data_IF_924455668267
#
_entry.id   IF_924455668267
#
_cell.length_a   1.000
_cell.length_b   1.000
_cell.length_c   1.000
_cell.angle_alpha   90.00
_cell.angle_beta   90.00
_cell.angle_gamma   90.00
#
_symmetry.space_group_name_H-M   'P 1'
#
loop_
_entity.id
_entity.type
_entity.pdbx_description
1 polymer ?
#
# COMPACT_ATOMS: atom_id res chain seq x y z
N UNK A 1 -4.28 0.23 -0.81
CA UNK A 1 -2.96 0.36 -1.20
C UNK A 1 -2.46 -0.96 -0.87
N UNK A 2 -2.09 -1.93 -1.36
CA UNK A 2 -1.08 -3.03 -1.07
C UNK A 2 -0.31 -3.13 -0.63
N UNK A 3 -0.21 -3.61 0.47
CA UNK A 3 1.40 -3.43 1.46
C UNK A 3 1.55 -4.66 1.69
N UNK A 4 2.86 -4.92 1.18
CA UNK A 4 3.36 -6.61 1.50
C UNK A 4 4.15 -7.03 2.31
N UNK A 5 3.74 -8.05 2.76
CA UNK A 5 4.68 -8.83 4.03
C UNK A 5 5.84 -9.45 3.62
N UNK A 6 6.28 -9.44 2.92
CA UNK A 6 7.59 -9.56 2.46
C UNK A 6 8.39 -8.70 1.50
N UNK A 7 9.77 -9.24 1.28
CA UNK A 7 10.66 -7.80 0.60
C UNK A 7 10.40 -8.97 -0.76
N UNK A 8 10.57 -8.43 -1.80
CA UNK A 8 10.70 -8.88 -3.02
C UNK A 8 11.94 -10.49 -2.81
N UNK A 9 12.93 -10.53 -2.51
CA UNK A 9 13.86 -11.66 -1.71
C UNK A 9 12.96 -12.84 -0.97
N UNK A 10 11.92 -12.33 -0.56
CA UNK A 10 10.95 -13.03 0.79
C UNK A 10 11.69 -13.04 2.09
N UNK A 11 12.42 -12.30 2.00
CA UNK A 11 12.83 -11.45 3.84
C UNK A 11 11.16 -11.08 4.33
N UNK A 12 11.16 -11.11 5.47
CA UNK A 12 10.31 -10.71 6.53
C UNK A 12 9.91 -9.16 6.47
N UNK A 13 9.16 -8.60 5.81
CA UNK A 13 8.85 -7.17 6.72
C UNK A 13 8.69 -6.94 8.05
N UNK A 14 9.19 -6.49 8.74
CA UNK A 14 9.00 -6.04 10.06
C UNK A 14 7.33 -5.05 10.28
N UNK A 15 6.70 -5.81 11.45
CA UNK A 15 5.58 -5.53 11.75
C UNK A 15 5.81 -3.83 11.87
N UNK A 16 6.08 -3.85 12.64
CA UNK A 16 6.55 -1.73 13.23
C UNK A 16 6.55 -1.28 11.77
N UNK A 17 7.00 -1.58 10.83
CA UNK A 17 7.03 -1.04 9.28
C UNK A 17 5.33 -0.82 9.16
N UNK A 18 4.56 -1.98 9.19
CA UNK A 18 3.14 -1.57 8.40
C UNK A 18 2.48 -0.81 9.14
N UNK A 19 2.66 -1.01 10.61
CA UNK A 19 2.25 -0.43 12.10
C UNK A 19 2.68 1.61 11.80
N UNK A 20 3.72 1.81 11.04
CA UNK A 20 3.89 3.53 11.12
C UNK A 20 3.15 3.77 9.33
N UNK A 21 3.36 2.92 8.72
CA UNK A 21 3.05 3.08 7.06
C UNK A 21 1.29 3.17 7.67
N UNK A 22 0.42 2.24 8.54
CA UNK A 22 -1.01 3.02 8.87
C UNK A 22 -1.17 4.10 9.57
N UNK A 23 0.14 4.61 10.56
CA UNK A 23 -0.04 5.40 11.07
C UNK A 23 -0.15 7.10 10.33
N UNK A 24 1.11 6.93 9.72
CA UNK A 24 1.10 7.86 8.83
C UNK A 24 -0.33 8.41 7.91
N UNK A 25 -1.18 7.42 7.45
CA UNK A 25 -2.07 7.36 7.34
C UNK A 25 -3.07 8.09 7.64
N UNK A 26 -3.40 8.10 8.88
CA UNK A 26 -4.12 7.81 9.88
C UNK A 26 -3.84 9.61 10.38
N UNK A 27 -2.18 9.84 10.52
CA UNK A 27 -2.09 11.14 10.62
C UNK A 27 -2.29 12.79 9.92
N UNK A 28 -2.42 11.72 8.18
CA UNK A 28 -3.01 12.54 7.42
C UNK A 28 -4.49 12.49 6.75
N UNK A 29 -5.31 11.95 6.88
CA UNK A 29 -6.10 11.54 6.88
C UNK A 29 -7.48 11.77 8.11
N UNK A 30 -6.90 11.26 9.31
CA UNK A 30 -7.78 11.62 10.45
C UNK A 30 -8.31 9.77 10.55
N UNK A 31 -8.18 8.94 9.78
CA UNK A 31 -8.82 7.29 9.79
C UNK A 31 -8.10 6.53 9.02
N UNK A 32 -8.15 5.36 8.72
CA UNK A 32 -7.59 4.07 8.10
C UNK A 32 -8.14 2.97 8.21
N UNK A 33 -8.42 2.59 7.48
CA UNK A 33 -8.79 0.52 7.75
C UNK A 33 -7.50 -0.31 7.60
N UNK A 34 -7.46 -1.05 7.90
CA UNK A 34 -6.29 -2.24 7.69
C UNK A 34 -6.97 -3.71 7.54
N UNK A 35 -6.98 -4.10 6.65
CA UNK A 35 -7.40 -5.03 6.62
C UNK A 35 -6.39 -6.36 6.38
N UNK A 36 -6.78 -7.30 7.49
CA UNK A 36 -5.75 -8.51 7.98
C UNK A 36 -5.87 -9.10 7.04
N UNK A 37 -6.86 -9.63 6.01
CA UNK A 37 -6.83 -10.81 5.60
C UNK A 37 -5.86 -10.84 4.25
N UNK A 38 -5.02 -11.80 4.39
CA UNK A 38 -4.09 -11.86 3.24
C UNK A 38 -4.18 -12.26 1.81
N UNK A 39 -3.42 -11.21 1.06
CA UNK A 39 -3.83 -11.04 -0.09
C UNK A 39 -2.25 -11.72 -0.87
N UNK A 40 -3.28 -12.95 -1.82
CA UNK A 40 -1.90 -13.51 -2.94
C UNK A 40 -2.15 -12.63 -3.91
N UNK A 41 -0.78 -11.65 -4.28
CA UNK A 41 -0.33 -11.51 -5.45
C UNK A 41 0.29 -12.15 -6.56
N UNK A 42 0.54 -12.15 -7.86
CA UNK A 42 1.02 -13.23 -8.77
C UNK A 42 0.84 -12.14 -9.75
N UNK A 43 2.11 -11.60 -10.18
CA UNK A 43 2.52 -10.33 -10.80
C UNK A 43 3.98 -11.39 -12.04
N UNK A 44 4.04 -10.43 -12.99
CA UNK A 44 5.88 -11.15 -14.18
C UNK A 44 6.25 -9.61 -14.22
N UNK A 45 7.64 -9.59 -14.52
CA UNK A 45 8.44 -8.66 -14.76
C UNK A 45 9.75 -9.22 -15.01
N UNK A 46 10.25 -8.47 -16.67
CA UNK A 46 11.36 -9.79 -17.10
C UNK A 46 11.52 -10.74 -17.04
N UNK A 47 10.39 -11.47 -17.56
CA UNK A 47 10.18 -13.05 -17.51
C UNK A 47 10.13 -13.78 -16.02
N UNK A 48 10.58 -13.15 -14.58
CA UNK A 48 10.21 -13.46 -13.41
C UNK A 48 8.66 -13.60 -13.26
N UNK A 49 8.71 -14.83 -12.64
CA UNK A 49 6.91 -14.85 -11.75
C UNK A 49 7.29 -14.33 -10.34
N UNK A 50 6.70 -12.95 -9.83
CA UNK A 50 6.82 -13.05 -8.59
C UNK A 50 5.12 -13.40 -7.49
N UNK A 51 5.64 -14.01 -6.35
CA UNK A 51 4.61 -14.07 -5.45
C UNK A 51 4.36 -13.62 -4.35
N UNK A 52 3.55 -12.87 -4.03
CA UNK A 52 3.24 -11.97 -2.73
C UNK A 52 2.31 -12.25 -1.65
N UNK A 53 2.93 -12.09 -0.50
CA UNK A 53 1.38 -12.12 0.71
C UNK A 53 1.45 -10.79 0.99
N UNK A 54 0.32 -10.01 1.01
CA UNK A 54 0.05 -8.63 0.77
C UNK A 54 -1.54 -8.81 1.95
N UNK A 55 -1.49 -7.35 2.47
CA UNK A 55 -2.45 -6.92 3.55
C UNK A 55 -2.87 -5.05 2.62
N UNK A 56 -4.35 -4.96 2.85
CA UNK A 56 -5.02 -3.99 2.46
C UNK A 56 -5.01 -2.87 3.37
N UNK A 57 -4.62 -1.71 2.64
CA UNK A 57 -4.53 -0.32 3.86
C UNK A 57 -5.78 0.38 3.15
N UNK A 58 -6.65 0.71 3.27
CA UNK A 58 -7.77 1.78 2.70
C UNK A 58 -7.96 2.83 3.60
N UNK A 59 -8.21 3.69 3.00
CA UNK A 59 -8.39 5.04 3.33
C UNK A 59 -9.69 5.62 2.14
N UNK A 60 -10.95 6.63 2.98
CA UNK A 60 -11.61 7.22 2.68
C UNK A 60 -11.25 8.64 2.65
N UNK A 61 -11.48 9.61 1.80
CA UNK A 61 -10.37 10.78 1.64
C UNK A 61 -11.45 11.69 0.99
N UNK A 62 -11.78 12.85 0.71
CA UNK A 62 -12.02 13.64 -0.40
C UNK A 62 -11.02 13.55 -1.27
N UNK A 63 -11.68 13.27 -2.49
CA UNK A 63 -10.92 13.65 -3.82
C UNK A 63 -10.67 15.10 -4.31
N UNK A 64 -9.15 15.01 -3.63
CA UNK A 64 -8.54 16.27 -4.04
C UNK A 64 -7.30 16.33 -4.50
N UNK A 65 -6.65 17.23 -5.64
CA UNK A 65 -5.56 17.08 -6.04
C UNK A 65 -4.59 16.59 -5.16
N UNK A 66 -4.30 17.74 -3.89
CA UNK A 66 -3.76 17.31 -2.67
C UNK A 66 -3.68 15.79 -2.36
N UNK A 67 -4.75 15.30 -1.61
CA UNK A 67 -4.68 13.92 -1.52
C UNK A 67 -3.98 13.00 -2.74
N UNK A 68 -4.38 13.09 -3.87
CA UNK A 68 -3.93 12.22 -4.73
C UNK A 68 -2.63 12.43 -4.51
N UNK A 69 -1.91 13.62 -4.92
CA UNK A 69 -0.73 13.83 -4.48
C UNK A 69 0.49 13.59 -3.46
N UNK A 70 -0.52 13.60 -2.10
CA UNK A 70 0.03 13.36 -0.86
C UNK A 70 0.04 11.73 -1.22
N UNK A 71 -1.39 10.80 -1.69
CA UNK A 71 -0.48 9.04 -1.77
C UNK A 71 0.58 8.52 -3.00
N UNK A 72 0.79 9.92 -3.71
CA UNK A 72 1.63 9.00 -5.19
C UNK A 72 2.92 9.24 -3.93
N UNK A 73 3.80 9.99 -3.10
CA UNK A 73 4.10 10.54 -2.23
C UNK A 73 4.65 9.69 -1.48
N UNK A 74 3.48 9.07 -0.90
CA UNK A 74 3.46 7.96 0.35
C UNK A 74 3.88 6.51 -0.43
N UNK A 75 3.36 6.03 -1.90
CA UNK A 75 3.70 5.37 -2.51
C UNK A 75 4.99 5.23 -2.83
N UNK A 76 5.76 6.27 -3.25
CA UNK A 76 6.97 6.18 -3.60
C UNK A 76 8.07 6.04 -2.18
N UNK A 77 7.47 6.92 -1.03
CA UNK A 77 8.65 6.49 0.22
C UNK A 77 8.38 5.02 0.04
N UNK A 78 7.33 4.34 0.62
CA UNK A 78 6.99 3.21 1.20
C UNK A 78 7.44 2.11 0.20
N UNK A 79 7.60 2.24 -1.36
CA UNK A 79 7.63 1.46 -2.45
C UNK A 79 9.45 1.85 -2.27
N UNK A 80 10.30 2.54 -1.89
CA UNK A 80 11.55 2.54 -1.56
C UNK A 80 12.32 2.07 -0.62
N UNK A 81 11.39 2.37 0.74
CA UNK A 81 11.86 1.69 2.07
C UNK A 81 11.55 0.33 2.44
N UNK A 82 10.65 -0.48 1.58
CA UNK A 82 10.32 -1.70 1.59
C UNK A 82 11.50 -2.14 0.67
N UNK A 83 11.96 -1.82 -0.52
CA UNK A 83 13.36 -2.16 -1.45
C UNK A 83 11.99 -3.38 -2.87
N UNK A 84 10.63 -2.54 -2.78
CA UNK A 84 9.56 -3.06 -4.16
C UNK A 84 9.90 -2.56 -5.16
N UNK A 85 9.85 -3.42 -6.01
CA UNK A 85 9.56 -3.44 -7.64
C UNK A 85 8.66 -2.66 -7.68
N UNK A 86 7.40 -2.55 -7.45
CA UNK A 86 6.41 -1.72 -7.07
C UNK A 86 5.24 -1.85 -5.80
N UNK A 87 4.36 -0.87 -6.00
CA UNK A 87 3.25 -1.28 -4.43
C UNK A 87 2.29 -0.51 -5.60
N UNK A 88 1.05 -1.28 -5.61
CA UNK A 88 -0.04 -1.23 -5.92
C UNK A 88 -1.24 0.09 -4.87
N UNK A 89 -1.28 0.59 -5.72
CA UNK A 89 -2.59 1.86 -5.38
C UNK A 89 -3.48 1.94 -6.27
N UNK A 90 -4.89 1.80 -5.85
CA UNK A 90 -6.18 2.11 -6.27
C UNK A 90 -6.88 3.60 -5.60
N UNK A 91 -7.42 3.74 -6.62
CA UNK A 91 -7.95 5.21 -6.36
C UNK A 91 -9.39 5.58 -7.46
N UNK A 92 -10.65 4.91 -6.69
CA UNK A 92 -11.89 5.58 -7.50
C UNK A 92 -12.75 6.32 -6.70
N UNK A 93 -13.84 6.84 -7.05
CA UNK A 93 -14.72 7.90 -6.50
C UNK A 93 -15.67 7.17 -6.39
N UNK A 94 -16.29 7.08 -5.09
CA UNK A 94 -17.66 6.28 -4.38
C UNK A 94 -18.62 7.67 -5.07
N UNK A 95 -19.96 7.53 -5.66
CA UNK A 95 -20.75 8.26 -5.91
C UNK A 95 -22.31 7.37 -4.90
N UNK A 96 -23.09 8.34 -4.45
CA UNK A 96 -24.06 7.76 -3.64
C UNK A 96 -25.04 8.88 -4.37
N UNK A 97 -26.03 7.77 -5.12
CA UNK A 97 -27.13 8.56 -5.88
C UNK A 97 -28.41 8.63 -4.84
#
# INVERSE_FOLDING_TARGET
>A
MLLPLQFNDGREVPPDWLAEAVLQIVDHFGAASYETQKVEGHWRQGGVTYRDTLVKLVVDAPDTPKNRQWMRQFKGRWKARLEQLDLWVISYRVEVE
#
